data_IF_191161811091
#
_entry.id   IF_191161811091
#
_cell.length_a   1.000
_cell.length_b   1.000
_cell.length_c   1.000
_cell.angle_alpha   90.00
_cell.angle_beta   90.00
_cell.angle_gamma   90.00
#
_symmetry.space_group_name_H-M   'P 1'
#
loop_
_entity.id
_entity.type
_entity.pdbx_description
1 polymer ?
#
# COMPACT_ATOMS: atom_id res chain seq x y z
N UNK A 1 13.78 3.00 -6.72
CA UNK A 1 12.29 2.56 -6.81
C UNK A 1 11.08 2.39 -6.05
N UNK A 2 10.58 2.82 -5.55
CA UNK A 2 9.39 2.36 -4.48
C UNK A 2 9.19 1.04 -4.50
N UNK A 3 9.06 0.22 -3.25
CA UNK A 3 8.41 -0.80 -2.86
C UNK A 3 7.32 -0.92 -2.46
N UNK A 4 6.28 -1.61 -2.69
CA UNK A 4 5.07 -1.89 -1.98
C UNK A 4 4.79 -2.98 -1.83
N UNK A 5 4.80 -3.59 -0.54
CA UNK A 5 4.39 -5.54 -0.12
C UNK A 5 3.25 -5.24 0.67
N UNK A 6 2.46 -5.61 -0.08
CA UNK A 6 1.13 -6.11 0.50
C UNK A 6 0.79 -7.77 1.31
N UNK A 7 0.25 -7.46 2.07
CA UNK A 7 -0.03 -9.19 2.54
C UNK A 7 -1.85 -8.80 3.11
N UNK A 8 -2.05 -9.43 4.19
CA UNK A 8 -3.88 -9.56 4.61
C UNK A 8 -2.98 -9.10 5.85
N UNK A 9 -2.06 -9.50 6.12
CA UNK A 9 -1.64 -9.04 7.62
C UNK A 9 -0.66 -7.36 7.87
N UNK A 10 -0.09 -6.93 6.63
CA UNK A 10 0.53 -5.99 6.62
C UNK A 10 0.88 -5.55 4.76
N UNK A 11 1.36 -4.23 5.12
CA UNK A 11 1.91 -3.65 4.68
C UNK A 11 3.02 -2.63 4.43
N UNK A 12 3.72 -2.69 3.37
CA UNK A 12 4.92 -1.89 3.82
C UNK A 12 5.26 -0.92 2.49
N UNK A 13 6.09 0.39 2.54
CA UNK A 13 6.74 0.75 1.40
C UNK A 13 7.76 1.55 1.87
N UNK A 14 8.80 0.73 0.48
CA UNK A 14 10.33 1.38 1.07
C UNK A 14 10.60 2.14 -0.31
N UNK A 15 11.70 3.06 0.19
CA UNK A 15 11.98 3.66 -1.12
C UNK A 15 11.83 4.16 -1.53
N UNK A 16 12.27 5.51 -2.57
CA UNK A 16 12.10 6.67 -3.82
C UNK A 16 11.91 6.52 -4.88
N UNK A 17 10.97 6.79 -5.58
CA UNK A 17 11.09 7.04 -6.85
C UNK A 17 11.92 7.17 -7.74
N UNK A 18 12.30 8.67 -7.27
CA UNK A 18 13.72 8.41 -7.61
C UNK A 18 13.98 8.75 -9.33
N UNK A 19 12.57 9.19 -10.01
CA UNK A 19 12.51 8.72 -11.05
C UNK A 19 12.71 10.20 -12.06
N UNK A 20 13.12 11.13 -11.29
CA UNK A 20 13.48 12.37 -12.08
C UNK A 20 13.56 13.70 -11.51
N UNK A 21 14.37 14.65 -12.30
CA UNK A 21 14.56 15.83 -11.40
C UNK A 21 13.21 16.34 -10.95
N UNK A 22 13.31 17.23 -10.01
CA UNK A 22 12.47 18.25 -9.53
C UNK A 22 10.93 18.15 -10.35
N UNK A 23 9.62 17.71 -9.65
CA UNK A 23 8.49 17.58 -10.34
C UNK A 23 7.89 16.34 -10.73
N UNK A 24 9.08 15.43 -10.23
CA UNK A 24 8.57 13.96 -10.38
C UNK A 24 8.04 13.48 -9.13
N UNK A 25 8.23 14.17 -8.24
CA UNK A 25 8.01 13.24 -6.96
C UNK A 25 6.60 13.08 -7.08
N UNK A 26 5.63 13.54 -8.05
CA UNK A 26 4.36 13.25 -8.05
C UNK A 26 4.13 11.43 -8.02
N UNK A 27 4.77 10.83 -8.47
CA UNK A 27 4.63 9.08 -8.15
C UNK A 27 4.77 8.98 -6.48
N UNK A 28 5.54 9.28 -5.78
CA UNK A 28 6.24 9.19 -4.49
C UNK A 28 5.06 10.06 -3.70
N UNK A 29 4.32 11.05 -3.93
CA UNK A 29 3.05 11.69 -3.76
C UNK A 29 1.97 10.71 -3.84
N UNK A 30 1.48 10.26 -5.00
CA UNK A 30 0.51 9.48 -5.24
C UNK A 30 0.84 8.42 -4.02
N UNK A 31 1.55 7.35 -4.09
CA UNK A 31 1.50 6.02 -3.34
C UNK A 31 1.54 6.66 -1.94
N UNK A 32 2.45 7.60 -1.25
CA UNK A 32 1.62 8.30 -0.45
C UNK A 32 0.45 8.62 0.03
N UNK A 33 -0.36 9.45 -0.79
CA UNK A 33 -1.68 9.74 -0.56
C UNK A 33 -2.19 8.43 -0.45
N UNK A 34 -2.19 7.39 -1.18
CA UNK A 34 -2.81 6.12 -1.60
C UNK A 34 -2.30 5.05 0.27
N UNK A 35 -1.42 5.13 0.35
CA UNK A 35 -0.91 4.73 1.70
C UNK A 35 -1.37 5.01 2.54
N UNK A 36 -1.59 6.71 3.14
CA UNK A 36 -2.29 7.05 4.12
C UNK A 36 -3.76 7.02 3.94
N UNK A 37 -4.51 6.81 2.90
CA UNK A 37 -5.58 6.69 3.01
C UNK A 37 -6.44 5.26 3.65
N UNK A 38 -5.28 3.73 2.82
CA UNK A 38 -5.25 3.04 3.53
C UNK A 38 -5.29 3.19 4.80
N UNK A 39 -4.14 3.51 5.45
CA UNK A 39 -4.28 3.56 7.11
C UNK A 39 -5.12 4.08 7.75
N UNK A 40 -5.47 4.92 7.52
CA UNK A 40 -7.19 5.94 8.03
C UNK A 40 -7.97 4.84 8.10
N UNK A 41 -8.17 4.52 6.70
CA UNK A 41 -9.67 3.93 5.86
C UNK A 41 -9.32 2.67 7.63
N UNK A 42 -8.03 1.73 7.17
CA UNK A 42 -8.10 0.78 8.18
C UNK A 42 -8.59 0.88 9.46
N UNK A 43 -8.40 2.22 10.17
CA UNK A 43 -8.91 2.69 11.71
C UNK A 43 -10.62 3.02 11.52
N UNK A 44 -10.18 3.54 10.50
CA UNK A 44 -11.68 4.30 11.17
C UNK A 44 -12.88 3.45 10.17
N UNK A 45 -12.50 2.69 9.16
CA UNK A 45 -13.66 1.58 8.71
C UNK A 45 -13.62 0.14 8.94
N UNK A 46 -12.81 0.16 9.31
CA UNK A 46 -12.45 -1.71 9.88
C UNK A 46 -11.71 -1.93 11.82
N UNK A 47 -12.39 -1.07 12.24
CA UNK A 47 -11.90 -1.00 13.69
C UNK A 47 -10.88 -2.19 14.22
N UNK A 48 -11.92 -2.88 13.90
CA UNK A 48 -11.58 -4.15 14.65
C UNK A 48 -10.91 -5.09 13.99
N UNK A 49 -10.41 -4.44 12.95
CA UNK A 49 -9.13 -5.38 11.95
C UNK A 49 -7.71 -4.61 13.24
N UNK A 50 -7.75 -3.64 14.11
CA UNK A 50 -6.43 -3.53 14.72
C UNK A 50 -5.43 -3.17 14.51
N UNK A 51 -5.49 -1.91 13.27
CA UNK A 51 -4.40 -1.77 12.50
C UNK A 51 -3.81 -0.62 13.23
N UNK A 52 -2.26 -0.99 13.33
CA UNK A 52 -1.35 0.05 13.93
C UNK A 52 -0.51 0.78 12.29
N UNK A 53 -0.04 1.76 12.74
CA UNK A 53 0.87 2.40 11.27
C UNK A 53 2.25 2.96 11.67
N UNK A 54 3.19 3.66 11.07
CA UNK A 54 4.17 4.38 10.64
C UNK A 54 4.28 4.33 9.51
N UNK A 55 3.87 6.06 9.01
CA UNK A 55 3.72 6.91 7.99
C UNK A 55 4.84 7.72 7.95
N UNK A 56 6.19 7.08 7.08
CA UNK A 56 7.52 8.03 7.17
C UNK A 56 8.25 7.99 5.71
N UNK A 57 8.80 9.47 5.76
CA UNK A 57 8.60 9.70 4.24
C UNK A 57 9.95 8.31 3.32
N UNK A 58 9.86 7.61 2.75
CA UNK A 58 10.38 6.96 2.13
C UNK A 58 10.28 5.24 2.76
N UNK A 59 9.69 5.39 3.92
CA UNK A 59 9.72 4.46 4.60
C UNK A 59 8.11 4.29 5.51
N UNK A 60 7.32 3.44 4.90
CA UNK A 60 5.59 3.38 5.69
C UNK A 60 5.09 2.13 6.16
N UNK A 61 4.54 1.96 7.24
CA UNK A 61 4.75 0.06 7.41
C UNK A 61 2.96 0.33 8.25
N UNK A 62 2.29 -0.75 7.68
CA UNK A 62 1.16 -0.86 8.25
C UNK A 62 0.69 -2.30 8.74
N UNK A 63 0.44 -2.20 10.00
CA UNK A 63 -0.03 -4.22 10.69
C UNK A 63 -1.22 -4.14 10.72
N UNK A 64 -1.66 -5.25 10.61
CA UNK A 64 -3.11 -5.32 10.87
C UNK A 64 -3.32 -6.63 11.76
N UNK A 65 -3.42 -6.57 13.05
CA UNK A 65 -3.58 -7.56 14.01
C UNK A 65 -4.72 -8.93 13.97
N UNK A 66 -5.85 -8.29 13.21
CA UNK A 66 -6.44 -8.94 13.08
C UNK A 66 -7.74 -8.93 11.60
N UNK A 67 -7.00 -9.33 10.45
CA UNK A 67 -7.80 -9.49 9.10
C UNK A 67 -8.76 -9.78 9.42
N UNK A 68 -10.00 -9.27 8.42
CA UNK A 68 -10.91 -9.68 8.13
C UNK A 68 -12.00 -9.04 6.80
N UNK A 69 -12.92 -9.26 6.72
CA UNK A 69 -12.66 -9.09 4.98
C UNK A 69 -12.99 -7.85 4.56
N UNK A 70 -13.52 -6.94 5.70
CA UNK A 70 -13.24 -5.67 5.24
C UNK A 70 -11.92 -5.13 4.98
N UNK A 71 -10.95 -5.44 6.10
CA UNK A 71 -9.41 -4.89 5.88
C UNK A 71 -8.73 -5.60 4.37
N UNK A 72 -9.07 -6.87 4.17
CA UNK A 72 -8.25 -7.13 2.70
C UNK A 72 -9.23 -6.46 1.76
N UNK A 73 -10.18 -6.44 1.94
CA UNK A 73 -10.79 -5.64 1.14
C UNK A 73 -10.32 -4.14 0.39
N UNK A 74 -10.03 -3.42 1.91
CA UNK A 74 -9.45 -1.98 1.60
C UNK A 74 -7.80 -2.43 1.32
N UNK A 75 -7.42 -3.15 1.38
CA UNK A 75 -5.69 -3.02 1.06
C UNK A 75 -5.60 -4.20 -0.45
N UNK A 76 -7.02 -4.73 -1.15
CA UNK A 76 -6.63 -4.84 -2.21
C UNK A 76 -7.37 -3.52 -3.12
N UNK A 77 -8.34 -2.87 -2.61
CA UNK A 77 -8.42 -1.72 -3.79
C UNK A 77 -6.48 -0.48 -3.51
N UNK A 78 -6.11 -0.52 -2.20
CA UNK A 78 -5.43 -0.27 -2.65
C UNK A 78 -4.19 -1.00 -4.03
N UNK A 79 -4.18 -1.88 -3.53
CA UNK A 79 -3.33 -2.83 -4.53
C UNK A 79 -3.47 -2.43 -5.83
N UNK A 80 -4.86 -2.26 -6.04
CA UNK A 80 -5.40 -1.97 -7.73
C UNK A 80 -4.53 -0.48 -8.06
N UNK A 81 -5.05 0.31 -6.86
CA UNK A 81 -4.56 1.72 -7.01
C UNK A 81 -2.59 2.05 -7.50
N UNK A 82 -1.88 1.16 -6.69
CA UNK A 82 -0.57 0.85 -6.44
C UNK A 82 0.08 0.61 -8.09
N UNK A 83 -1.04 -0.45 -8.69
CA UNK A 83 -0.69 -1.16 -9.87
C UNK A 83 -0.91 -0.24 -11.16
N UNK A 84 -1.54 0.53 -10.67
CA UNK A 84 -2.46 2.12 -11.70
C UNK A 84 -0.84 2.79 -11.57
N UNK A 85 -0.43 3.01 -11.00
CA UNK A 85 0.84 4.09 -10.55
C UNK A 85 1.90 3.31 -11.27
N UNK A 86 1.79 2.20 -11.31
CA UNK A 86 3.19 1.44 -11.64
C UNK A 86 3.15 1.21 -13.28
N UNK A 87 1.83 0.99 -14.03
CA UNK A 87 1.89 0.71 -14.81
C UNK A 87 2.19 2.59 -15.54
N UNK A 88 1.59 3.25 -14.84
CA UNK A 88 1.54 4.61 -15.59
C UNK A 88 2.84 5.23 -15.34
N UNK A 89 3.96 4.75 -14.65
CA UNK A 89 5.28 5.16 -14.58
C UNK A 89 6.04 4.09 -14.03
N UNK A 90 6.30 3.31 -15.40
CA UNK A 90 6.54 2.39 -15.49
C UNK A 90 8.29 2.53 -15.06
N UNK A 91 9.16 1.58 -13.80
CA UNK A 91 10.41 1.68 -13.22
C UNK A 91 10.21 1.96 -12.61
N UNK A 92 9.12 2.86 -11.62
CA UNK A 92 9.20 4.06 -10.55
C UNK A 92 8.27 2.99 -9.25
N UNK A 93 7.48 2.12 -9.33
CA UNK A 93 7.26 1.35 -8.16
C UNK A 93 7.12 0.01 -8.47
N UNK A 94 7.42 -0.95 -7.65
CA UNK A 94 7.37 -2.27 -7.83
C UNK A 94 5.78 -2.88 -6.57
N UNK A 95 5.30 -3.54 -7.26
CA UNK A 95 4.29 -4.22 -6.29
C UNK A 95 4.22 -5.86 -5.89
N UNK A 96 4.61 -6.34 -4.59
CA UNK A 96 4.69 -7.44 -4.48
C UNK A 96 3.75 -7.77 -3.62
N UNK A 97 2.60 -8.50 -3.91
CA UNK A 97 1.50 -8.83 -3.13
C UNK A 97 1.26 -10.35 -3.03
N UNK A 98 0.58 -10.64 -1.83
CA UNK A 98 0.74 -12.25 -1.57
C UNK A 98 -1.17 -12.23 -1.30
N UNK A 99 -1.88 -11.28 -1.55
CA UNK A 99 -3.51 -11.51 -1.23
C UNK A 99 -4.29 -12.61 -2.40
N UNK A 100 -3.65 -12.21 -3.61
CA UNK A 100 -4.54 -13.68 -4.50
C UNK A 100 -3.99 -15.23 -4.06
N UNK A 101 -2.77 -14.79 -2.79
CA UNK A 101 -2.95 -16.49 -2.72
C UNK A 101 -3.84 -17.11 -1.65
N UNK A 102 -4.38 -15.78 -0.83
CA UNK A 102 -5.17 -16.28 0.13
C UNK A 102 -6.72 -16.60 -0.28
N UNK A 103 -6.46 -15.87 -1.35
CA UNK A 103 -7.69 -16.01 -2.60
C UNK A 103 -7.78 -17.32 -2.96
N UNK A 104 -7.30 -17.81 -3.18
CA UNK A 104 -6.83 -19.48 -3.78
C UNK A 104 -6.97 -20.31 -3.21
N UNK A 105 -7.13 -20.09 -1.64
CA UNK A 105 -7.57 -21.00 -0.28
C UNK A 105 -9.34 -21.37 -1.23
N UNK A 106 -10.14 -20.59 -1.82
CA UNK A 106 -11.25 -20.58 -1.68
C UNK A 106 -11.72 -21.63 -3.03
#
# INVERSE_FOLDING_TARGET
MIVVTASAAQVTVTGHARYAPPGQDVVCAAVSALTACLAHALQDLTPDGQAQYSLKNGDADIKIAHPTNGTKLLIKAYALGIMDIAESYQGSVKLVEALTTVKQGT
#
